data_IF_317317340544
#
_entry.id   IF_317317340544
#
_cell.length_a   1.000
_cell.length_b   1.000
_cell.length_c   1.000
_cell.angle_alpha   90.00
_cell.angle_beta   90.00
_cell.angle_gamma   90.00
#
_symmetry.space_group_name_H-M   'P 1'
#
loop_
_entity.id
_entity.type
_entity.pdbx_description
1 polymer ?
#
# COMPACT_ATOMS: atom_id res chain seq x y z
N UNK A 1 33.55 10.83 15.04
CA UNK A 1 32.93 9.63 14.49
C UNK A 1 32.10 9.57 13.57
N UNK A 2 31.98 9.13 12.69
CA UNK A 2 31.24 8.81 11.35
C UNK A 2 29.91 7.95 11.60
N UNK A 3 28.96 8.02 10.92
CA UNK A 3 27.84 6.87 10.64
C UNK A 3 28.12 5.64 10.59
N UNK A 4 29.30 5.19 9.51
CA UNK A 4 29.51 3.91 9.29
C UNK A 4 29.81 3.27 10.16
N UNK A 5 30.94 3.70 11.00
CA UNK A 5 31.61 2.94 12.18
C UNK A 5 30.29 2.41 13.07
N UNK A 6 29.69 3.80 13.34
CA UNK A 6 28.45 3.32 14.36
C UNK A 6 27.58 2.78 13.67
N UNK A 7 27.33 2.52 12.58
CA UNK A 7 26.48 1.34 11.75
C UNK A 7 27.24 -0.08 11.84
N UNK A 8 28.68 -0.49 11.88
CA UNK A 8 29.09 -1.61 11.79
C UNK A 8 29.19 -2.13 13.94
N UNK A 9 29.40 -0.71 14.48
CA UNK A 9 28.88 -1.60 16.02
C UNK A 9 27.79 -1.68 16.26
N UNK A 10 26.33 -0.93 15.93
CA UNK A 10 25.10 -1.57 16.03
C UNK A 10 25.03 -2.75 14.99
N UNK A 11 25.65 -3.35 14.49
CA UNK A 11 25.22 -3.97 13.25
C UNK A 11 24.64 -5.47 13.72
N UNK A 12 24.77 -5.81 14.72
CA UNK A 12 25.08 -7.24 15.75
C UNK A 12 23.63 -7.07 16.32
N UNK A 13 23.12 -6.13 17.01
CA UNK A 13 21.87 -5.22 18.27
C UNK A 13 21.01 -5.52 16.68
N UNK A 14 21.04 -4.79 15.81
CA UNK A 14 20.40 -4.34 14.90
C UNK A 14 19.86 -5.85 14.07
N UNK A 15 20.41 -6.71 13.52
CA UNK A 15 20.55 -7.50 13.19
C UNK A 15 19.43 -8.98 14.11
N UNK A 16 19.72 -9.19 15.22
CA UNK A 16 19.09 -9.36 16.12
C UNK A 16 17.34 -9.19 16.28
N UNK A 17 17.09 -7.90 16.44
CA UNK A 17 16.07 -7.10 16.29
C UNK A 17 15.88 -5.74 15.54
N UNK A 18 15.62 -6.06 14.03
CA UNK A 18 15.61 -5.08 13.71
C UNK A 18 14.66 -3.47 13.94
N UNK A 19 13.69 -4.04 14.53
CA UNK A 19 12.59 -3.17 15.42
C UNK A 19 13.29 -2.15 16.66
N UNK A 20 14.28 -2.36 16.83
CA UNK A 20 15.14 -2.08 18.17
C UNK A 20 15.18 -0.38 17.97
N UNK A 21 14.51 -0.01 19.09
CA UNK A 21 14.50 1.48 18.94
C UNK A 21 16.30 2.67 18.94
N UNK A 22 15.97 3.73 18.38
CA UNK A 22 16.67 4.34 18.07
C UNK A 22 17.61 4.67 19.48
N UNK A 23 16.51 5.50 20.68
CA UNK A 23 16.94 5.39 21.89
C UNK A 23 18.10 4.51 22.54
N UNK A 24 17.69 2.96 22.35
CA UNK A 24 18.15 1.97 22.81
C UNK A 24 19.09 1.42 22.42
N UNK A 25 19.41 2.12 20.59
CA UNK A 25 21.13 2.11 20.23
C UNK A 25 21.94 2.89 20.69
N UNK A 26 21.08 4.28 21.07
CA UNK A 26 22.07 5.71 21.96
C UNK A 26 23.07 4.81 23.14
N UNK A 27 21.98 4.40 23.55
CA UNK A 27 22.60 3.77 25.18
C UNK A 27 23.12 2.83 24.83
N UNK A 28 23.31 1.86 24.20
CA UNK A 28 24.48 0.49 24.03
C UNK A 28 25.74 1.40 23.20
N UNK A 29 25.69 2.28 22.29
CA UNK A 29 26.66 3.07 21.89
C UNK A 29 27.52 3.59 22.65
N UNK A 30 26.73 4.38 24.03
CA UNK A 30 27.00 5.02 24.88
C UNK A 30 27.70 4.13 26.09
N UNK A 31 27.08 3.00 26.25
CA UNK A 31 27.81 1.98 27.55
C UNK A 31 29.18 1.46 26.63
N UNK A 32 29.29 0.91 25.31
CA UNK A 32 30.52 0.12 24.56
C UNK A 32 31.38 1.25 24.52
N UNK A 33 31.52 2.57 24.05
CA UNK A 33 32.39 3.60 23.59
C UNK A 33 32.10 4.91 24.25
N UNK A 34 31.70 4.95 25.59
CA UNK A 34 31.58 6.37 26.16
C UNK A 34 31.24 7.20 25.24
N UNK A 35 30.74 7.15 24.52
CA UNK A 35 30.10 8.26 23.29
C UNK A 35 28.78 8.07 23.13
N UNK A 36 28.34 9.66 23.28
CA UNK A 36 26.94 9.94 22.89
C UNK A 36 26.60 10.66 21.86
N UNK A 37 25.61 9.62 20.71
CA UNK A 37 25.71 10.30 19.50
C UNK A 37 24.80 10.74 19.63
N UNK A 38 23.87 12.19 18.59
CA UNK A 38 22.73 12.20 18.62
C UNK A 38 21.62 11.57 18.28
N UNK A 39 20.38 11.59 18.09
CA UNK A 39 19.24 11.05 17.94
C UNK A 39 19.32 11.12 16.47
N UNK A 40 19.94 12.04 15.76
CA UNK A 40 19.63 11.65 14.19
C UNK A 40 21.14 11.10 13.79
N UNK A 41 21.94 11.29 14.15
CA UNK A 41 23.24 10.07 13.90
C UNK A 41 23.30 8.86 14.22
N UNK A 42 22.54 8.54 15.31
CA UNK A 42 21.97 7.00 15.34
C UNK A 42 21.37 6.29 14.42
N UNK A 43 20.02 7.42 14.21
CA UNK A 43 19.15 6.73 13.10
C UNK A 43 19.92 6.66 11.88
N UNK A 44 21.11 7.22 11.43
CA UNK A 44 21.72 7.62 10.31
C UNK A 44 22.23 5.95 9.90
N UNK A 45 22.94 5.76 11.80
CA UNK A 45 23.88 4.43 11.74
C UNK A 45 23.00 3.53 11.46
N UNK A 46 21.52 3.29 12.58
CA UNK A 46 20.84 2.21 12.64
C UNK A 46 20.17 2.10 11.05
N UNK A 47 20.44 3.16 10.36
CA UNK A 47 19.63 2.87 8.41
C UNK A 47 20.94 2.19 7.58
N UNK A 48 21.88 2.74 7.81
CA UNK A 48 22.99 1.91 7.39
C UNK A 48 23.67 0.64 7.83
N UNK A 49 23.42 0.30 9.07
CA UNK A 49 23.24 -1.14 9.21
C UNK A 49 22.23 -2.09 8.66
N UNK A 50 20.80 -1.49 8.79
CA UNK A 50 19.67 -2.08 8.22
C UNK A 50 20.20 -2.39 6.60
N UNK A 51 20.72 -1.15 6.05
CA UNK A 51 21.26 -1.51 4.42
C UNK A 51 22.16 -2.64 4.23
N UNK A 52 22.78 -3.12 4.86
CA UNK A 52 24.44 -4.16 4.85
C UNK A 52 23.54 -5.53 5.46
N UNK A 53 22.42 -5.14 5.75
CA UNK A 53 21.70 -6.55 6.41
C UNK A 53 21.06 -7.37 4.91
N UNK A 54 20.60 -5.98 4.24
CA UNK A 54 19.98 -6.19 3.19
C UNK A 54 20.05 -6.56 1.85
N UNK A 55 21.88 -6.66 1.58
CA UNK A 55 22.62 -6.79 0.09
C UNK A 55 22.23 -8.54 -0.33
N UNK A 56 21.10 -9.24 0.71
CA UNK A 56 20.88 -10.48 -0.22
C UNK A 56 19.26 -10.65 -0.49
N UNK A 57 18.50 -10.63 0.92
CA UNK A 57 17.30 -11.72 0.82
C UNK A 57 16.31 -10.25 1.28
N UNK A 58 15.10 -9.51 0.77
CA UNK A 58 13.92 -8.92 1.31
C UNK A 58 14.40 -7.30 1.09
N UNK A 59 14.05 -6.75 0.16
CA UNK A 59 13.95 -5.14 -0.17
C UNK A 59 12.81 -4.51 0.16
N UNK A 60 11.91 -4.98 0.93
CA UNK A 60 10.98 -4.43 0.99
C UNK A 60 10.13 -4.04 2.39
N UNK A 61 10.18 -3.07 2.50
CA UNK A 61 9.90 -2.39 4.18
C UNK A 61 9.34 -3.09 5.14
N UNK A 62 9.49 -2.86 6.68
CA UNK A 62 8.63 -2.94 7.87
C UNK A 62 7.93 -2.35 8.39
N UNK A 63 7.14 -1.44 7.44
CA UNK A 63 6.07 -0.32 7.87
C UNK A 63 4.32 -0.68 7.07
N UNK A 64 3.56 -1.18 7.91
CA UNK A 64 2.26 -1.40 7.16
C UNK A 64 2.05 -2.86 7.06
N UNK A 65 0.81 -3.75 7.46
CA UNK A 65 1.01 -5.27 6.87
C UNK A 65 1.82 -5.10 5.94
N UNK A 66 3.02 -5.70 6.32
CA UNK A 66 4.08 -5.70 5.19
C UNK A 66 3.34 -6.82 3.72
N UNK A 67 4.10 -5.68 3.03
CA UNK A 67 3.03 -5.88 1.53
C UNK A 67 3.40 -7.48 1.00
N UNK A 68 5.25 -8.25 1.69
CA UNK A 68 5.02 -9.27 0.93
C UNK A 68 3.79 -10.37 1.72
N UNK A 69 3.10 -10.47 3.13
CA UNK A 69 2.47 -10.68 3.43
C UNK A 69 1.26 -10.56 3.13
N UNK A 70 1.05 -9.10 2.56
CA UNK A 70 -0.73 -8.96 1.53
C UNK A 70 -0.76 -10.04 0.73
N UNK A 71 0.35 -9.92 0.02
CA UNK A 71 0.82 -10.67 -1.76
C UNK A 71 0.70 -12.26 -1.13
N UNK A 72 1.38 -12.74 -0.03
CA UNK A 72 1.35 -14.23 0.63
C UNK A 72 -0.17 -14.31 0.99
N UNK A 73 -0.91 -13.11 1.60
CA UNK A 73 -2.41 -13.97 1.95
C UNK A 73 -3.21 -13.82 0.58
N UNK A 74 -3.08 -13.01 -0.71
CA UNK A 74 -3.56 -13.24 -1.84
C UNK A 74 -2.99 -14.32 -2.95
N UNK A 75 -2.00 -14.85 -2.23
CA UNK A 75 -2.02 -16.16 -3.16
C UNK A 75 -2.25 -17.01 -3.34
N UNK A 76 -3.12 -17.50 -1.97
CA UNK A 76 -3.99 -18.40 -1.91
C UNK A 76 -5.61 -18.49 -3.03
N UNK A 77 -5.86 -17.13 -2.61
CA UNK A 77 -7.11 -16.94 -3.84
C UNK A 77 -6.84 -17.01 -5.20
N UNK A 78 -5.31 -16.68 -5.62
CA UNK A 78 -4.68 -16.52 -6.90
C UNK A 78 -5.57 -17.94 -7.53
N UNK A 79 -4.72 -18.84 -6.53
CA UNK A 79 -4.81 -20.49 -7.18
C UNK A 79 -6.10 -21.10 -7.96
N UNK A 80 -7.41 -20.49 -7.58
CA UNK A 80 -8.75 -20.82 -7.81
C UNK A 80 -9.54 -20.41 -8.81
N UNK A 81 -8.45 -18.94 -9.28
CA UNK A 81 -9.40 -18.33 -10.46
C UNK A 81 -8.83 -18.96 -11.70
N UNK A 82 -9.68 -18.94 -12.78
CA UNK A 82 -9.36 -19.28 -14.33
C UNK A 82 -9.11 -18.62 -15.01
N UNK A 83 -8.00 -18.44 -16.03
CA UNK A 83 -7.26 -17.74 -16.53
C UNK A 83 -7.04 -18.16 -18.05
N UNK A 84 -7.43 -16.60 -18.94
CA UNK A 84 -7.24 -17.14 -20.12
C UNK A 84 -6.36 -16.00 -21.20
N UNK A 85 -5.39 -16.17 -21.72
CA UNK A 85 -4.75 -15.92 -22.18
C UNK A 85 -4.67 -15.22 -23.39
N UNK A 86 -5.55 -13.91 -23.48
CA UNK A 86 -5.83 -13.02 -25.02
C UNK A 86 -4.47 -12.59 -25.99
N UNK A 87 -3.62 -12.09 -25.87
CA UNK A 87 -2.48 -11.49 -26.39
C UNK A 87 -1.10 -12.07 -25.90
N UNK A 88 -0.23 -13.19 -25.83
CA UNK A 88 1.07 -13.31 -24.77
C UNK A 88 1.89 -12.19 -25.84
N UNK A 89 2.06 -11.75 -26.94
CA UNK A 89 2.98 -10.47 -26.98
C UNK A 89 3.01 -9.13 -26.21
N UNK A 90 1.67 -8.89 -26.11
CA UNK A 90 1.54 -7.72 -24.94
C UNK A 90 1.10 -8.16 -23.29
N UNK A 91 1.60 -9.69 -23.29
CA UNK A 91 1.20 -10.03 -21.68
C UNK A 91 -0.26 -9.74 -21.46
N UNK A 92 -1.37 -9.78 -22.05
CA UNK A 92 -2.41 -9.33 -21.59
C UNK A 92 -3.75 -11.12 -21.78
N UNK A 93 -3.88 -10.95 -20.36
CA UNK A 93 -4.85 -12.04 -19.95
C UNK A 93 -6.36 -11.84 -19.63
N UNK A 94 -7.00 -12.71 -19.31
CA UNK A 94 -8.36 -12.44 -18.60
C UNK A 94 -8.44 -13.51 -17.97
N UNK A 95 -9.16 -12.80 -16.20
CA UNK A 95 -9.08 -13.80 -15.33
C UNK A 95 -10.23 -14.00 -14.55
N UNK A 96 -10.95 -14.89 -14.68
CA UNK A 96 -12.22 -15.06 -13.70
C UNK A 96 -11.90 -15.64 -12.38
N UNK A 97 -12.83 -14.59 -11.74
CA UNK A 97 -12.80 -15.11 -10.05
C UNK A 97 -14.38 -15.65 -10.26
N UNK A 98 -14.13 -16.96 -9.43
CA UNK A 98 -16.06 -17.59 -9.15
C UNK A 98 -15.96 -17.18 -7.37
N UNK A 99 -16.93 -17.29 -7.11
CA UNK A 99 -17.88 -16.45 -6.04
C UNK A 99 -18.08 -17.71 -4.84
N UNK A 100 -18.00 -18.98 -5.42
CA UNK A 100 -18.16 -19.90 -4.39
C UNK A 100 -17.79 -21.39 -5.37
N UNK A 101 -16.72 -22.11 -4.86
CA UNK A 101 -15.65 -22.94 -5.42
C UNK A 101 -16.60 -24.27 -6.03
N UNK A 102 -17.84 -24.49 -6.00
CA UNK A 102 -18.34 -25.23 -6.11
C UNK A 102 -20.17 -25.56 -6.41
N UNK A 103 -20.53 -23.76 -7.16
CA UNK A 103 -21.44 -23.58 -7.54
C UNK A 103 -21.93 -23.02 -9.15
N UNK A 104 -20.14 -22.75 -10.01
CA UNK A 104 -20.48 -22.43 -11.10
C UNK A 104 -21.14 -20.61 -11.20
N UNK A 105 -21.07 -20.12 -10.24
CA UNK A 105 -21.82 -18.79 -10.15
C UNK A 105 -20.50 -18.04 -10.69
N UNK A 106 -20.50 -17.68 -11.39
CA UNK A 106 -19.29 -16.90 -11.90
C UNK A 106 -19.00 -15.46 -11.42
N UNK A 107 -18.16 -14.97 -10.51
CA UNK A 107 -17.90 -13.84 -9.93
C UNK A 107 -18.03 -12.54 -10.49
N UNK A 108 -16.64 -12.39 -10.86
CA UNK A 108 -16.91 -11.22 -12.09
C UNK A 108 -15.36 -11.66 -13.09
N UNK A 109 -15.02 -11.30 -14.34
CA UNK A 109 -14.40 -11.40 -15.40
C UNK A 109 -13.34 -10.19 -15.20
N UNK A 110 -12.23 -10.08 -15.29
CA UNK A 110 -11.17 -9.03 -15.15
C UNK A 110 -10.10 -9.13 -16.02
N UNK A 111 -9.92 -7.46 -17.35
CA UNK A 111 -8.56 -8.18 -18.06
C UNK A 111 -7.20 -7.51 -16.90
N UNK A 112 -6.45 -8.19 -17.32
CA UNK A 112 -4.65 -7.83 -17.13
C UNK A 112 -3.65 -7.38 -17.71
N UNK A 113 -2.96 -6.60 -17.72
CA UNK A 113 -1.81 -6.39 -18.65
C UNK A 113 -0.71 -6.25 -17.93
N UNK A 114 -0.26 -7.19 -17.83
CA UNK A 114 0.93 -6.94 -17.12
C UNK A 114 2.40 -5.90 -17.38
N UNK A 115 2.52 -6.16 -18.69
CA UNK A 115 3.48 -4.83 -19.30
C UNK A 115 2.96 -3.58 -19.05
N UNK A 116 1.63 -3.25 -19.00
CA UNK A 116 1.04 -1.73 -18.42
C UNK A 116 0.98 -1.68 -17.35
N UNK A 117 1.24 -2.52 -16.34
CA UNK A 117 1.21 -3.46 -14.85
C UNK A 117 -0.45 -2.43 -14.59
N UNK A 118 -1.67 -2.76 -15.24
CA UNK A 118 -2.61 -2.80 -14.87
C UNK A 118 -3.78 -3.86 -14.87
N UNK A 119 -5.10 -3.19 -13.92
CA UNK A 119 -6.35 -4.41 -13.42
C UNK A 119 -7.08 -3.70 -13.77
N UNK A 120 -8.22 -4.28 -14.03
CA UNK A 120 -9.69 -3.72 -13.86
C UNK A 120 -9.94 -3.92 -12.78
N UNK A 121 -9.52 -4.50 -11.71
CA UNK A 121 -10.06 -4.37 -10.01
C UNK A 121 -9.08 -3.10 -9.65
N UNK A 122 -8.79 -2.26 -10.15
CA UNK A 122 -8.00 -1.01 -9.96
C UNK A 122 -6.99 -1.29 -8.71
N UNK A 123 -6.76 -2.74 -8.05
CA UNK A 123 -5.92 -2.39 -7.10
C UNK A 123 -4.57 -2.18 -7.63
N UNK A 124 -3.93 -2.90 -8.29
CA UNK A 124 -2.99 -3.16 -8.91
C UNK A 124 -2.33 -1.84 -9.34
N UNK A 125 -3.13 -1.08 -10.03
CA UNK A 125 -2.85 0.51 -10.00
C UNK A 125 -3.06 1.29 -9.28
N UNK A 126 -3.97 1.15 -8.04
CA UNK A 126 -3.86 1.96 -7.49
C UNK A 126 -2.48 1.68 -5.73
N UNK A 127 -2.33 0.44 -5.56
CA UNK A 127 -1.74 -0.32 -5.50
C UNK A 127 0.16 -0.15 -5.38
N UNK A 128 -0.18 -0.07 -6.40
CA UNK A 128 1.40 -0.48 -7.27
C UNK A 128 1.51 -1.61 -6.64
N UNK A 129 1.26 -2.93 -6.29
CA UNK A 129 1.28 -4.32 -5.94
C UNK A 129 1.06 -5.06 -6.47
N UNK A 130 1.17 -6.23 -6.81
CA UNK A 130 0.03 -7.46 -7.27
C UNK A 130 -0.99 -7.92 -6.71
N UNK A 131 -2.22 -7.83 -7.37
CA UNK A 131 -3.42 -8.04 -6.91
C UNK A 131 -3.52 -10.11 -7.34
N UNK A 132 -4.52 -10.43 -6.91
CA UNK A 132 -4.65 -11.67 -6.57
C UNK A 132 -4.81 -12.21 -8.28
N UNK A 133 -5.82 -11.49 -8.87
CA UNK A 133 -5.29 -11.40 -10.69
C UNK A 133 -4.23 -11.42 -11.32
N UNK A 134 -3.30 -10.33 -10.93
CA UNK A 134 -2.10 -10.13 -11.56
C UNK A 134 -1.07 -11.53 -10.73
N UNK A 135 -0.84 -12.36 -9.90
CA UNK A 135 -0.56 -13.18 -9.46
C UNK A 135 -1.15 -14.19 -10.17
N UNK A 136 -1.88 -14.96 -10.33
CA UNK A 136 -2.60 -15.41 -11.21
C UNK A 136 -2.00 -15.73 -12.92
N UNK A 137 -1.97 -14.28 -13.02
CA UNK A 137 -0.97 -14.01 -14.68
C UNK A 137 0.21 -14.19 -14.65
N UNK A 138 1.03 -14.12 -12.99
CA UNK A 138 2.42 -14.45 -13.20
C UNK A 138 2.60 -15.59 -13.12
N UNK A 139 1.99 -16.14 -11.98
CA UNK A 139 1.65 -17.78 -11.90
C UNK A 139 1.27 -18.66 -13.41
N UNK A 140 0.33 -18.49 -14.37
CA UNK A 140 0.42 -18.64 -15.75
C UNK A 140 1.28 -18.81 -16.57
N UNK A 141 2.52 -17.89 -16.67
CA UNK A 141 3.73 -17.68 -17.33
C UNK A 141 5.25 -17.81 -16.74
N UNK A 142 4.86 -18.29 -15.16
CA UNK A 142 5.66 -19.16 -14.40
C UNK A 142 6.94 -17.56 -14.12
N UNK A 143 6.03 -16.41 -13.60
CA UNK A 143 7.04 -15.29 -13.70
C UNK A 143 6.83 -15.00 -11.89
N UNK A 144 7.52 -13.99 -11.09
CA UNK A 144 7.48 -14.21 -9.79
C UNK A 144 7.22 -12.69 -9.75
N UNK A 145 5.77 -13.18 -9.02
CA UNK A 145 5.01 -11.53 -8.88
C UNK A 145 5.71 -10.57 -8.05
N UNK A 146 6.73 -10.80 -7.09
CA UNK A 146 8.03 -10.02 -6.75
C UNK A 146 8.41 -8.69 -7.45
N UNK A 147 8.71 -9.36 -8.72
CA UNK A 147 8.96 -8.46 -10.19
C UNK A 147 8.12 -7.54 -10.38
N UNK A 148 6.65 -7.52 -10.16
CA UNK A 148 5.49 -6.72 -10.38
C UNK A 148 5.15 -5.46 -9.35
N UNK A 149 6.19 -5.73 -8.23
CA UNK A 149 6.33 -5.06 -6.70
C UNK A 149 6.97 -3.63 -7.42
N UNK A 150 6.32 -2.38 -7.05
CA UNK A 150 6.74 -1.13 -7.40
C UNK A 150 7.80 -0.60 -6.80
N UNK A 151 8.98 -0.51 -7.28
CA UNK A 151 10.23 0.51 -6.13
C UNK A 151 9.98 1.72 -5.33
N UNK A 152 8.59 2.15 -4.67
CA UNK A 152 7.78 2.83 -3.84
C UNK A 152 8.02 1.92 -2.40
N UNK A 153 7.53 0.85 -2.58
CA UNK A 153 8.00 -0.43 -1.33
C UNK A 153 9.28 -0.91 -1.56
N UNK A 154 10.29 -0.69 -1.86
CA UNK A 154 11.70 -0.85 -1.68
C UNK A 154 12.27 -0.02 -0.35
N UNK A 155 13.02 -0.65 0.69
CA UNK A 155 13.82 0.13 1.84
C UNK A 155 14.29 1.49 1.40
N UNK A 156 15.36 0.82 0.73
CA UNK A 156 16.18 2.38 0.03
C UNK A 156 14.81 3.52 -0.41
N UNK A 157 13.80 3.25 -1.07
CA UNK A 157 13.12 4.46 -1.51
C UNK A 157 12.15 5.01 -0.84
N UNK A 158 11.93 4.15 0.76
CA UNK A 158 11.33 4.56 1.78
C UNK A 158 12.27 5.30 2.31
N UNK A 159 13.60 4.76 2.49
CA UNK A 159 14.25 5.90 3.22
C UNK A 159 15.33 7.28 2.69
N UNK A 160 15.10 7.31 1.22
CA UNK A 160 15.38 8.23 0.83
C UNK A 160 14.03 9.51 1.08
N UNK A 161 12.95 8.81 0.59
CA UNK A 161 11.99 9.97 1.34
C UNK A 161 11.88 10.70 2.73
N UNK A 162 12.34 9.78 3.56
CA UNK A 162 12.56 10.34 5.10
C UNK A 162 13.87 10.23 5.32
N UNK A 163 14.53 10.81 4.37
CA UNK A 163 15.92 10.95 4.78
C UNK A 163 16.42 12.27 4.45
N UNK A 164 15.23 13.23 3.83
CA UNK A 164 15.27 14.93 3.74
C UNK A 164 14.68 15.04 4.93
N UNK A 165 15.22 16.26 5.23
CA UNK A 165 14.71 17.67 6.59
C UNK A 165 13.84 17.92 5.88
N UNK A 166 12.58 17.93 6.81
CA UNK A 166 11.66 18.63 6.32
C UNK A 166 11.76 19.60 7.03
N UNK A 167 11.39 20.91 6.26
CA UNK A 167 12.06 22.23 6.59
C UNK A 167 11.03 22.04 7.93
N UNK A 168 10.90 22.92 8.98
CA UNK A 168 10.26 23.32 10.00
C UNK A 168 9.01 23.68 10.02
N UNK A 169 7.85 23.64 9.92
CA UNK A 169 6.60 24.35 9.48
C UNK A 169 6.80 25.44 10.21
N UNK A 170 6.75 26.85 9.15
CA UNK A 170 6.94 28.14 9.33
C UNK A 170 5.58 28.76 10.43
N UNK A 171 5.73 29.69 11.72
CA UNK A 171 4.78 30.06 12.31
C UNK A 171 3.81 30.71 11.08
N UNK A 172 2.35 30.62 11.99
CA UNK A 172 1.25 30.43 10.72
C UNK A 172 1.14 31.69 10.25
N UNK A 173 1.50 32.95 11.10
CA UNK A 173 1.59 34.31 10.51
C UNK A 173 2.45 34.10 8.99
N UNK A 174 3.31 33.49 9.29
CA UNK A 174 4.46 33.29 7.87
C UNK A 174 4.27 32.78 6.54
N UNK A 175 2.49 31.83 6.73
CA UNK A 175 1.79 31.13 5.48
C UNK A 175 1.31 32.13 4.70
N UNK A 176 1.62 31.80 3.21
CA UNK A 176 1.45 32.55 2.17
C UNK A 176 -0.17 32.27 2.38
N UNK A 177 -0.75 33.86 2.11
CA UNK A 177 -2.67 33.80 2.15
C UNK A 177 -2.92 32.67 1.32
N UNK A 178 -3.32 31.32 1.54
CA UNK A 178 -3.87 30.10 0.44
C UNK A 178 -5.32 31.38 -0.07
N UNK A 179 -5.37 31.42 -1.83
CA UNK A 179 -6.33 32.13 -2.24
C UNK A 179 -7.24 30.52 -2.46
N UNK A 180 -7.94 30.59 -1.72
CA UNK A 180 -9.06 29.29 -1.89
C UNK A 180 -9.66 29.27 -3.75
N UNK A 181 -9.61 30.46 -3.87
CA UNK A 181 -10.20 30.94 -5.56
C UNK A 181 -10.28 29.51 -6.96
N UNK A 182 -8.60 29.44 -7.05
CA UNK A 182 -8.52 28.00 -7.87
C UNK A 182 -8.73 26.53 -7.49
N UNK A 183 -8.98 26.16 -6.46
CA UNK A 183 -9.27 25.51 -5.64
C UNK A 183 -10.49 25.09 -4.98
N UNK A 184 -11.68 25.58 -6.06
CA UNK A 184 -13.12 24.85 -5.31
C UNK A 184 -12.84 23.70 -5.38
N UNK A 185 -12.47 23.05 -4.04
CA UNK A 185 -12.62 21.17 -4.03
C UNK A 185 -14.10 20.80 -4.26
N UNK A 186 -15.21 21.17 -5.42
CA UNK A 186 -15.96 20.24 -5.94
C UNK A 186 -15.81 19.24 -5.76
N UNK A 187 -17.10 18.56 -5.22
CA UNK A 187 -17.17 17.04 -4.64
C UNK A 187 -17.11 16.29 -6.25
N UNK A 188 -16.86 15.75 -7.02
CA UNK A 188 -17.41 14.82 -7.95
C UNK A 188 -18.32 14.75 -8.40
N UNK A 189 -19.28 14.98 -9.16
CA UNK A 189 -20.97 15.14 -8.66
C UNK A 189 -21.41 13.70 -9.23
N UNK A 190 -20.45 12.47 -10.01
CA UNK A 190 -20.95 11.32 -10.44
C UNK A 190 -20.66 10.70 -9.38
N UNK A 191 -19.41 11.06 -7.84
CA UNK A 191 -19.31 10.11 -7.11
C UNK A 191 -20.24 10.72 -5.90
N UNK A 192 -21.07 11.71 -5.83
CA UNK A 192 -21.50 12.08 -5.09
C UNK A 192 -22.87 10.52 -4.89
N UNK A 193 -22.64 10.33 -3.19
CA UNK A 193 -23.48 9.51 -3.02
C UNK A 193 -25.20 10.00 -3.23
N UNK A 194 -26.14 9.24 -3.33
CA UNK A 194 -27.17 9.71 -3.03
C UNK A 194 -27.82 9.97 -1.95
N UNK A 195 -28.10 11.43 -1.58
CA UNK A 195 -28.40 11.79 -0.08
C UNK A 195 -29.07 10.38 0.23
N UNK A 196 -28.53 9.94 1.39
CA UNK A 196 -29.20 9.09 2.73
C UNK A 196 -30.70 9.86 3.16
N UNK A 197 -31.87 9.67 2.55
CA UNK A 197 -33.35 10.25 2.48
C UNK A 197 -33.57 8.96 3.22
N UNK A 198 -34.78 9.25 3.78
CA UNK A 198 -35.71 8.15 4.32
C UNK A 198 -36.05 7.06 2.86
N UNK A 199 -35.62 5.78 3.18
CA UNK A 199 -36.28 5.08 2.11
C UNK A 199 -37.53 5.20 1.46
N UNK A 200 -37.94 5.36 0.33
CA UNK A 200 -39.04 6.06 -0.10
C UNK A 200 -39.92 4.48 0.04
N UNK A 201 -41.25 5.16 0.76
CA UNK A 201 -41.94 4.17 1.74
C UNK A 201 -42.79 3.16 0.66
N UNK A 202 -42.11 1.58 0.76
CA UNK A 202 -42.62 0.74 0.17
C UNK A 202 -44.31 0.23 0.53
N UNK A 203 -44.76 1.27 1.34
CA UNK A 203 -46.07 0.90 1.83
C UNK A 203 -47.17 1.10 0.69
N UNK A 204 -47.63 0.26 0.10
CA UNK A 204 -48.73 0.16 -0.68
C UNK A 204 -50.07 1.39 -0.10
N UNK A 205 -50.73 2.03 -0.63
CA UNK A 205 -51.65 2.88 0.14
C UNK A 205 -52.67 2.13 0.10
N UNK A 206 -53.82 1.97 1.22
CA UNK A 206 -54.81 1.31 1.16
C UNK A 206 -55.99 2.63 1.29
N UNK A 207 -57.75 1.77 0.82
CA UNK A 207 -58.43 2.83 1.51
C UNK A 207 -58.72 3.24 2.81
N UNK A 208 -58.08 3.10 4.03
CA UNK A 208 -58.23 4.25 4.63
C UNK A 208 -57.34 5.07 4.67
N UNK A 209 -56.27 5.14 3.61
CA UNK A 209 -55.49 6.63 3.41
C UNK A 209 -56.02 7.79 2.70
N UNK A 210 -57.22 7.47 2.02
CA UNK A 210 -58.45 8.77 1.53
C UNK A 210 -58.95 9.26 2.17
N UNK A 211 -58.26 10.85 2.52
CA UNK A 211 -59.24 11.30 2.84
C UNK A 211 -60.25 11.98 2.19
N UNK A 212 -61.34 11.59 2.92
CA UNK A 212 -63.02 12.32 2.13
C UNK A 212 -62.74 13.56 1.73
N UNK A 213 -62.84 14.23 0.25
CA UNK A 213 -63.34 15.66 0.12
C UNK A 213 -64.48 15.86 0.18
N UNK A 214 -64.39 16.92 1.11
CA UNK A 214 -65.49 17.73 1.72
C UNK A 214 -65.98 18.49 0.51
N UNK A 215 -67.46 18.56 -0.10
CA UNK A 215 -68.18 19.56 -0.83
C UNK A 215 -68.29 20.93 0.24
#
# INVERSE_FOLDING_TARGET
MDSDMLASLILSTVKVDPKTSVPVLIANIRSQMRYIPSYRKARIAKQKALEKMHNGEAMYGAGRPCMVQEINKVKARANIMHIVCHDRDNLWFRVTEFDRLYQGITGGQYRVHLRNRTCDCRRFDALHYPCAHVITACQNLRLDPMSYVDELYKIEYMYNMWGHVFPPVPDEHKWSSVSLAPFKLLPDRELRSKPKGRPCSTRIRNNMDIREIAN
#
